data_IF_585406990995
#
_entry.id   IF_585406990995
#
_cell.length_a   1.000
_cell.length_b   1.000
_cell.length_c   1.000
_cell.angle_alpha   90.00
_cell.angle_beta   90.00
_cell.angle_gamma   90.00
#
_symmetry.space_group_name_H-M   'P 1'
#
loop_
_entity.id
_entity.type
_entity.pdbx_description
1 polymer ?
#
# COMPACT_ATOMS: atom_id res chain seq x y z
N UNK A 1 -0.21 12.20 -0.79
CA UNK A 1 0.84 11.05 -0.87
C UNK A 1 2.10 10.68 0.04
N UNK A 2 2.46 11.72 0.30
CA UNK A 2 4.22 12.02 0.67
C UNK A 2 3.90 11.20 2.44
N UNK A 3 3.12 11.62 2.73
CA UNK A 3 2.80 10.40 4.05
C UNK A 3 2.67 9.64 4.15
N UNK A 4 2.07 9.28 3.17
CA UNK A 4 2.04 7.19 3.12
C UNK A 4 3.08 6.47 3.10
N UNK A 5 3.70 7.10 2.04
CA UNK A 5 5.11 6.68 2.11
C UNK A 5 5.93 6.35 3.19
N UNK A 6 5.45 7.20 3.86
CA UNK A 6 6.18 7.19 5.81
C UNK A 6 5.47 5.10 6.23
N UNK A 7 4.63 5.39 6.53
CA UNK A 7 3.99 3.63 6.52
C UNK A 7 4.40 2.67 5.89
N UNK A 8 4.85 2.99 3.56
CA UNK A 8 5.34 2.29 3.32
C UNK A 8 6.93 1.85 3.74
N UNK A 9 7.82 2.95 4.49
CA UNK A 9 8.92 2.39 4.96
C UNK A 9 8.82 1.92 6.48
N UNK A 10 7.90 1.68 7.33
CA UNK A 10 7.66 0.98 8.16
C UNK A 10 7.55 -0.33 8.24
N UNK A 11 6.73 -0.73 7.22
CA UNK A 11 6.56 -1.63 6.17
C UNK A 11 7.50 -2.66 5.48
N UNK A 12 8.40 -2.02 5.04
CA UNK A 12 9.72 -2.09 4.59
C UNK A 12 10.86 -2.69 5.86
N UNK A 13 10.93 -2.03 6.87
CA UNK A 13 11.74 -2.38 7.72
C UNK A 13 10.82 -3.80 8.56
N UNK A 14 10.16 -4.55 7.88
CA UNK A 14 9.75 -5.77 8.77
C UNK A 14 9.07 -5.60 10.04
N UNK A 15 8.77 -4.38 10.42
CA UNK A 15 8.02 -3.69 12.25
C UNK A 15 6.89 -4.85 12.48
N UNK A 16 6.58 -5.33 11.34
CA UNK A 16 5.26 -6.54 11.44
C UNK A 16 5.76 -7.61 12.45
N UNK A 17 7.04 -8.43 12.62
CA UNK A 17 7.76 -9.50 13.21
C UNK A 17 7.31 -8.48 14.63
N UNK A 18 7.75 -7.34 15.27
CA UNK A 18 6.93 -7.25 16.21
C UNK A 18 6.10 -6.39 16.87
N UNK A 19 4.93 -7.30 15.98
CA UNK A 19 3.20 -6.62 16.07
C UNK A 19 2.86 -6.53 17.28
N UNK A 20 3.29 -8.12 17.98
CA UNK A 20 2.25 -8.63 18.77
C UNK A 20 2.84 -7.89 20.03
N UNK A 21 4.30 -7.52 20.27
CA UNK A 21 4.92 -6.56 21.37
C UNK A 21 4.29 -5.33 21.37
N UNK A 22 4.34 -4.76 20.15
CA UNK A 22 3.27 -3.08 20.54
C UNK A 22 1.79 -3.88 20.81
N UNK A 23 1.30 -4.78 20.25
CA UNK A 23 -0.54 -5.33 20.77
C UNK A 23 -0.21 -4.97 22.55
N UNK A 24 0.87 -6.31 22.89
CA UNK A 24 0.81 -6.12 24.38
C UNK A 24 0.89 -5.10 25.20
N UNK A 25 2.32 -4.25 24.74
CA UNK A 25 2.28 -3.52 25.66
C UNK A 25 1.23 -1.94 25.20
N UNK A 26 1.02 -1.81 24.22
CA UNK A 26 -0.38 -1.15 23.85
C UNK A 26 -1.63 -1.40 24.75
N UNK A 27 -2.03 -2.85 24.75
CA UNK A 27 -2.83 -3.11 25.88
C UNK A 27 -2.87 -2.84 27.48
N UNK A 28 -1.63 -3.30 27.99
CA UNK A 28 -1.49 -2.71 28.75
C UNK A 28 -1.31 -1.53 29.37
N UNK A 29 -0.72 -0.60 28.91
CA UNK A 29 -1.20 0.90 28.57
C UNK A 29 -2.01 1.24 28.81
N UNK A 30 -3.39 0.57 27.61
CA UNK A 30 -4.58 1.17 27.57
C UNK A 30 -5.31 0.61 28.56
N UNK A 31 -5.52 -0.29 28.99
CA UNK A 31 -6.29 -0.82 30.09
C UNK A 31 -6.24 -0.54 31.60
N UNK A 32 -4.73 -1.18 31.77
CA UNK A 32 -4.35 -0.71 33.29
C UNK A 32 -3.13 0.58 33.68
N UNK A 33 -3.13 1.09 32.49
CA UNK A 33 -2.58 2.67 33.43
C UNK A 33 -3.34 3.93 32.54
N UNK A 34 -4.64 3.39 32.58
CA UNK A 34 -6.00 4.44 32.24
C UNK A 34 -6.40 5.73 33.10
N UNK A 35 -5.48 6.07 34.19
CA UNK A 35 -5.88 7.28 35.27
C UNK A 35 -5.25 8.26 34.54
N UNK A 36 -4.34 8.17 33.73
CA UNK A 36 -3.43 9.23 33.06
C UNK A 36 -3.98 9.27 31.23
N UNK A 37 -4.87 10.34 30.91
CA UNK A 37 -5.60 10.37 29.90
C UNK A 37 -4.46 10.42 28.55
N UNK A 38 -3.15 10.73 28.80
CA UNK A 38 -2.26 11.35 27.85
C UNK A 38 -1.35 9.92 27.86
N UNK A 39 -1.38 8.82 29.08
CA UNK A 39 -1.00 7.34 29.05
C UNK A 39 -2.03 6.60 28.33
N UNK A 40 -3.09 6.39 28.43
CA UNK A 40 -4.01 5.99 27.72
C UNK A 40 -4.35 6.19 26.24
N UNK A 41 -4.24 7.47 25.93
CA UNK A 41 -4.00 7.83 24.62
C UNK A 41 -3.18 7.20 23.76
N UNK A 42 -1.67 7.63 24.04
CA UNK A 42 -0.43 6.67 23.87
C UNK A 42 -0.69 5.16 23.83
N UNK A 43 -1.13 4.70 24.55
CA UNK A 43 -1.88 3.10 24.56
C UNK A 43 -2.66 2.45 23.65
N UNK A 44 -3.74 3.14 23.18
CA UNK A 44 -4.33 3.42 22.12
C UNK A 44 -3.77 3.40 20.81
N UNK A 45 -2.52 4.35 20.26
CA UNK A 45 -1.82 4.61 19.72
C UNK A 45 -0.63 3.46 19.68
N UNK A 46 -0.43 2.99 20.38
CA UNK A 46 0.58 1.77 20.26
C UNK A 46 -0.41 0.25 20.31
N UNK A 47 -1.38 0.15 20.70
CA UNK A 47 -2.25 -1.04 20.51
C UNK A 47 -2.58 -0.74 19.15
N UNK A 48 -3.43 0.02 18.38
CA UNK A 48 -3.66 0.26 17.15
C UNK A 48 -2.64 -0.14 15.51
N UNK A 49 -1.70 0.07 16.23
CA UNK A 49 -0.30 0.04 15.65
C UNK A 49 -0.21 -1.31 15.59
N UNK A 50 0.22 -2.29 16.62
CA UNK A 50 0.58 -3.38 16.57
C UNK A 50 -0.70 -4.23 15.54
N UNK A 51 -2.42 -3.97 16.31
CA UNK A 51 -3.40 -4.64 15.38
C UNK A 51 -3.29 -4.03 13.80
N UNK A 52 -2.56 -3.02 13.38
CA UNK A 52 -2.24 -2.71 12.18
C UNK A 52 -1.68 -3.85 11.46
N UNK A 53 -0.38 -4.00 12.47
CA UNK A 53 0.12 -4.91 11.68
C UNK A 53 0.36 -6.27 11.49
N UNK A 54 -0.30 -6.78 12.98
CA UNK A 54 -1.06 -7.83 12.66
C UNK A 54 -1.83 -8.53 11.55
N UNK A 55 -2.64 -7.47 10.99
CA UNK A 55 -3.95 -7.56 10.13
C UNK A 55 -2.54 -7.80 8.86
N UNK A 56 -1.88 -6.29 8.36
CA UNK A 56 -0.48 -6.65 7.35
C UNK A 56 -0.17 -8.47 7.45
N UNK A 57 0.17 -8.75 8.63
CA UNK A 57 0.96 -10.46 8.85
C UNK A 57 0.27 -11.38 8.17
N UNK A 58 -1.61 -11.24 8.29
CA UNK A 58 -2.62 -12.12 8.77
C UNK A 58 -2.63 -11.98 6.68
N UNK A 59 -2.61 -11.08 6.23
CA UNK A 59 -3.24 -10.78 4.91
C UNK A 59 -1.76 -11.08 4.06
N UNK A 60 -0.63 -11.36 4.66
CA UNK A 60 0.13 -11.63 3.78
C UNK A 60 0.34 -13.22 3.70
N UNK A 61 0.10 -13.61 4.86
CA UNK A 61 0.23 -15.16 5.09
C UNK A 61 -1.23 -15.95 4.22
N UNK A 62 -2.24 -15.38 3.92
CA UNK A 62 -3.17 -15.34 2.90
C UNK A 62 -3.48 -15.11 1.44
N UNK A 63 -1.99 -14.66 1.35
CA UNK A 63 -1.93 -13.99 0.31
C UNK A 63 -1.08 -15.11 -0.45
N UNK A 64 0.12 -15.91 0.06
CA UNK A 64 1.13 -16.91 0.02
C UNK A 64 0.42 -18.24 -0.81
N UNK A 65 -0.64 -18.86 -0.86
CA UNK A 65 -0.93 -19.91 -1.21
C UNK A 65 -1.89 -19.02 -2.41
N UNK A 66 -2.32 -18.05 -2.60
CA UNK A 66 -2.76 -17.41 -3.34
C UNK A 66 -1.62 -17.33 -5.08
N UNK A 67 -0.91 -16.35 -4.63
CA UNK A 67 0.28 -16.50 -5.02
C UNK A 67 1.15 -17.85 -6.02
N UNK A 68 1.09 -19.08 -5.60
CA UNK A 68 1.11 -19.66 -6.05
C UNK A 68 0.13 -20.84 -6.80
N UNK A 69 -0.56 -19.91 -7.29
CA UNK A 69 -1.78 -20.25 -8.19
C UNK A 69 -1.68 -20.00 -9.62
N UNK A 70 -1.45 -20.37 -10.67
CA UNK A 70 -1.14 -20.17 -12.15
C UNK A 70 -2.37 -19.15 -12.55
N UNK A 71 -3.19 -19.13 -12.17
CA UNK A 71 -4.41 -18.06 -12.63
C UNK A 71 -3.56 -16.72 -11.77
N UNK A 72 -3.24 -16.62 -10.65
CA UNK A 72 -2.78 -15.62 -9.94
C UNK A 72 -1.52 -15.09 -10.89
N UNK A 73 -0.48 -15.79 -11.27
CA UNK A 73 0.41 -15.78 -11.44
C UNK A 73 0.20 -14.84 -13.09
N UNK A 74 -0.41 -15.75 -13.95
CA UNK A 74 -1.06 -15.23 -15.26
C UNK A 74 -1.68 -13.93 -15.27
N UNK A 75 -2.13 -13.45 -13.89
CA UNK A 75 -2.90 -12.74 -13.82
C UNK A 75 -1.14 -10.60 -13.36
N UNK A 76 -0.50 -11.57 -12.98
CA UNK A 76 0.48 -10.63 -12.43
C UNK A 76 1.01 -10.43 -13.73
N UNK A 77 1.55 -11.47 -14.57
CA UNK A 77 2.21 -11.19 -15.55
C UNK A 77 1.35 -10.11 -16.24
N UNK A 78 0.44 -10.48 -17.11
CA UNK A 78 -0.27 -9.41 -17.79
C UNK A 78 -0.30 -7.45 -17.03
N UNK A 79 -0.25 -7.64 -16.01
CA UNK A 79 -0.45 -6.47 -15.08
C UNK A 79 1.25 -6.02 -15.35
N UNK A 80 2.12 -6.52 -15.58
CA UNK A 80 3.64 -6.25 -15.87
C UNK A 80 3.48 -5.80 -17.12
N UNK A 81 3.01 -6.87 -18.11
CA UNK A 81 3.09 -6.30 -19.70
C UNK A 81 1.97 -4.89 -19.96
N UNK A 82 1.13 -4.73 -19.13
CA UNK A 82 0.33 -3.20 -19.43
C UNK A 82 -0.26 -2.74 -18.33
N UNK A 83 0.88 -1.33 -18.50
CA UNK A 83 0.76 -0.56 -17.40
C UNK A 83 -0.21 0.07 -17.07
N UNK A 84 -1.30 0.14 -17.83
CA UNK A 84 -2.42 0.77 -17.70
C UNK A 84 -3.32 0.10 -16.67
N UNK A 85 -3.29 -1.41 -16.94
CA UNK A 85 -3.80 -2.58 -16.33
C UNK A 85 -3.46 -2.31 -14.79
N UNK A 86 -2.32 -2.35 -14.43
CA UNK A 86 -1.41 -1.93 -13.13
C UNK A 86 -2.38 -0.74 -12.30
N UNK A 87 -2.07 0.22 -13.10
CA UNK A 87 -3.14 1.63 -12.92
C UNK A 87 -4.47 1.08 -12.57
N UNK A 88 -5.55 0.49 -13.36
CA UNK A 88 -6.78 0.00 -12.87
C UNK A 88 -6.58 -0.32 -11.50
N UNK A 89 -6.29 -2.01 -11.80
CA UNK A 89 -6.00 -2.65 -10.43
C UNK A 89 -5.47 -1.88 -8.82
N UNK A 90 -4.80 -0.23 -9.47
CA UNK A 90 -4.39 -0.14 -8.23
C UNK A 90 -5.23 0.93 -7.78
N UNK A 91 -6.08 1.88 -8.42
CA UNK A 91 -6.99 2.13 -8.48
C UNK A 91 -8.09 1.80 -7.94
N UNK A 92 -8.75 0.77 -8.28
CA UNK A 92 -9.73 -0.22 -7.84
C UNK A 92 -9.83 -0.99 -6.40
N UNK A 93 -8.53 -1.67 -6.11
CA UNK A 93 -7.92 -2.05 -5.08
C UNK A 93 -8.23 -0.80 -3.65
N UNK A 94 -7.64 0.55 -4.22
CA UNK A 94 -7.28 1.44 -3.16
C UNK A 94 -8.80 2.35 -2.70
N UNK A 95 -9.94 2.21 -3.98
CA UNK A 95 -11.22 2.70 -4.16
C UNK A 95 -12.18 1.74 -3.12
N UNK A 96 -11.53 0.37 -3.23
CA UNK A 96 -12.05 -0.72 -2.36
C UNK A 96 -11.74 -0.31 -0.92
N UNK A 97 -11.07 -0.69 -0.78
CA UNK A 97 -9.29 -0.59 0.81
C UNK A 97 -9.94 0.67 1.41
N UNK A 98 -10.55 1.80 0.51
CA UNK A 98 -9.92 3.48 1.02
C UNK A 98 -8.72 3.65 1.86
N UNK A 99 -8.18 3.02 1.55
CA UNK A 99 -6.07 3.53 2.59
C UNK A 99 -5.40 3.37 1.49
N UNK A 100 -4.64 4.05 0.92
CA UNK A 100 -3.40 3.77 -0.20
C UNK A 100 -2.25 3.26 0.95
N UNK A 101 -2.15 3.51 2.16
CA UNK A 101 -1.14 2.80 3.11
C UNK A 101 -1.45 1.29 3.05
N UNK A 102 -2.50 0.92 2.92
CA UNK A 102 -2.64 -0.59 2.81
C UNK A 102 -2.68 -1.40 1.79
N UNK A 103 -3.32 -0.49 0.50
CA UNK A 103 -2.91 -1.38 -0.71
C UNK A 103 -1.16 -1.19 -0.82
N UNK A 104 -0.33 -0.58 -0.77
CA UNK A 104 1.23 -0.09 -0.36
C UNK A 104 1.89 -1.45 0.37
N UNK A 105 1.19 -1.42 1.14
CA UNK A 105 1.53 -2.80 2.14
C UNK A 105 0.80 -3.97 1.39
N UNK A 106 -0.39 -4.33 0.79
CA UNK A 106 -0.24 -5.28 -0.06
C UNK A 106 0.79 -5.61 -1.44
N UNK A 107 0.77 -4.27 -1.74
CA UNK A 107 1.92 -4.04 -2.88
C UNK A 107 3.29 -4.83 -2.79
N UNK A 108 3.88 -4.27 -1.31
CA UNK A 108 4.84 -4.69 -1.05
C UNK A 108 5.19 -6.43 -0.29
N UNK A 109 3.93 -6.39 -0.31
CA UNK A 109 3.83 -8.11 0.21
C UNK A 109 3.95 -9.01 -0.90
N UNK A 110 3.14 -8.66 -1.95
CA UNK A 110 3.21 -9.32 -3.15
C UNK A 110 4.54 -9.42 -3.91
N UNK A 111 5.07 -7.84 -3.84
CA UNK A 111 6.51 -8.03 -4.65
C UNK A 111 7.17 -8.74 -3.51
N UNK A 112 7.40 -8.66 -2.25
CA UNK A 112 8.18 -9.66 -1.84
C UNK A 112 8.10 -11.08 -1.67
N UNK A 113 7.09 -11.72 -2.48
CA UNK A 113 6.31 -12.63 -2.56
C UNK A 113 7.32 -13.27 -3.96
N UNK A 114 7.66 -14.74 -3.82
CA UNK A 114 8.32 -15.31 -5.00
C UNK A 114 7.26 -15.51 -5.84
N UNK A 115 7.22 -15.64 -6.80
CA UNK A 115 6.81 -16.05 -8.15
C UNK A 115 6.68 -17.75 -8.15
N UNK A 116 6.28 -18.61 -8.63
CA UNK A 116 6.42 -19.75 -9.08
C UNK A 116 7.54 -20.24 -9.24
N UNK A 117 8.55 -19.75 -9.52
CA UNK A 117 10.22 -19.96 -10.22
C UNK A 117 10.82 -19.85 -8.68
N UNK A 118 9.93 -19.29 -7.60
CA UNK A 118 11.10 -19.39 -5.84
C UNK A 118 12.11 -18.64 -5.86
N UNK A 119 12.27 -18.09 -7.18
CA UNK A 119 13.53 -16.40 -7.22
C UNK A 119 13.05 -15.50 -7.58
N UNK A 120 11.81 -15.09 -8.36
CA UNK A 120 12.14 -13.67 -9.14
C UNK A 120 10.56 -13.22 -7.73
N UNK A 121 10.12 -11.96 -8.00
CA UNK A 121 9.59 -11.56 -7.34
C UNK A 121 8.08 -11.97 -8.01
N UNK A 122 6.82 -12.28 -8.13
CA UNK A 122 5.68 -12.01 -8.55
C UNK A 122 5.15 -10.92 -9.60
N UNK A 123 5.76 -9.57 -8.65
CA UNK A 123 5.45 -8.52 -9.83
C UNK A 123 6.22 -7.47 -10.07
N UNK A 124 7.63 -7.80 -9.69
CA UNK A 124 8.86 -6.77 -9.98
C UNK A 124 8.23 -5.30 -10.49
N UNK A 125 9.39 -4.56 -10.16
CA UNK A 125 9.25 -3.05 -10.09
C UNK A 125 8.36 -2.40 -11.46
N UNK A 126 8.85 -2.91 -12.41
CA UNK A 126 7.40 -2.82 -13.59
C UNK A 126 6.11 -2.97 -14.33
N UNK A 127 6.06 -4.01 -12.93
CA UNK A 127 4.41 -3.96 -12.49
C UNK A 127 3.93 -3.52 -11.20
N UNK A 128 4.52 -3.46 -10.60
CA UNK A 128 4.44 -2.60 -9.25
C UNK A 128 4.31 -0.96 -9.26
N UNK A 129 4.97 -0.34 -9.98
CA UNK A 129 5.08 1.27 -10.24
C UNK A 129 3.76 1.38 -10.48
N UNK A 130 3.37 0.81 -11.82
CA UNK A 130 1.98 1.27 -12.40
C UNK A 130 1.00 1.38 -11.36
N UNK A 131 0.44 -0.42 -10.59
CA UNK A 131 -0.08 0.34 -9.60
C UNK A 131 0.15 0.99 -8.34
N UNK A 132 0.99 1.61 -8.06
CA UNK A 132 1.59 2.39 -6.82
C UNK A 132 1.08 3.89 -7.97
N UNK A 133 1.05 3.79 -9.19
CA UNK A 133 -0.28 5.02 -9.42
C UNK A 133 -1.54 4.98 -9.62
N UNK A 134 -1.96 3.90 -9.32
CA UNK A 134 -3.24 3.61 -9.68
C UNK A 134 -4.11 3.51 -7.79
N UNK A 135 -3.10 3.04 -6.98
CA UNK A 135 -2.93 3.80 -5.39
C UNK A 135 -3.83 5.41 -5.64
N UNK A 136 -3.27 5.72 -6.01
CA UNK A 136 -3.07 7.49 -5.80
C UNK A 136 -4.41 7.82 -6.35
N UNK A 137 -4.96 7.63 -7.70
CA UNK A 137 -5.71 7.88 -7.93
C UNK A 137 -7.15 6.79 -7.42
N UNK A 138 -6.37 5.84 -6.90
CA UNK A 138 -7.91 5.32 -6.04
C UNK A 138 -8.26 6.05 -5.03
N UNK A 139 -7.13 6.54 -3.80
CA UNK A 139 -7.35 7.43 -3.39
C UNK A 139 -8.05 8.52 -2.69
N UNK A 140 -8.64 9.16 -4.02
CA UNK A 140 -9.51 10.18 -4.62
C UNK A 140 -10.79 10.09 -4.31
N UNK A 141 -11.44 8.76 -4.75
CA UNK A 141 -12.69 8.65 -4.45
C UNK A 141 -13.25 8.65 -2.76
N UNK A 142 -11.95 8.44 -1.73
CA UNK A 142 -12.71 9.17 -0.58
C UNK A 142 -13.05 10.27 -0.23
N UNK A 143 -12.21 11.27 -0.91
CA UNK A 143 -12.67 12.58 -1.08
C UNK A 143 -14.04 12.88 -2.03
N UNK A 144 -14.08 12.05 -3.45
CA UNK A 144 -15.01 12.59 -3.93
C UNK A 144 -16.66 12.17 -2.93
N UNK A 145 -16.19 11.03 -2.46
CA UNK A 145 -17.66 10.09 -1.45
C UNK A 145 -17.92 11.25 -0.69
N UNK A 146 -16.72 11.33 0.00
CA UNK A 146 -16.70 12.91 1.46
C UNK A 146 -17.40 14.00 0.88
N UNK A 147 -16.67 14.49 -0.08
CA UNK A 147 -17.90 16.00 -1.28
C UNK A 147 -19.25 15.50 -1.39
N UNK A 148 -20.19 14.57 -1.54
CA UNK A 148 -21.30 14.05 -2.05
C UNK A 148 -22.60 14.86 -0.58
N UNK A 149 -23.03 15.79 -1.56
CA UNK A 149 -23.90 16.48 -0.30
C UNK A 149 -22.95 17.63 0.57
N UNK A 150 -21.88 17.72 0.46
CA UNK A 150 -21.20 18.91 0.86
C UNK A 150 -21.15 20.08 -0.14
N UNK A 151 -20.47 21.25 0.29
CA UNK A 151 -20.28 22.77 -0.09
C UNK A 151 -19.71 22.57 -1.71
N UNK A 152 -19.64 23.29 -2.26
CA UNK A 152 -19.38 23.67 -3.48
C UNK A 152 -17.49 23.39 -3.61
N UNK A 153 -16.95 24.21 -2.48
CA UNK A 153 -15.68 24.24 -2.48
C UNK A 153 -15.34 22.75 -2.04
N UNK A 154 -15.67 21.71 -1.35
CA UNK A 154 -15.58 20.75 -1.32
C UNK A 154 -15.60 19.64 -2.23
N UNK A 155 -16.33 20.35 -3.13
CA UNK A 155 -16.80 19.52 -4.56
C UNK A 155 -15.36 19.80 -5.42
N UNK A 156 -15.10 20.86 -5.69
CA UNK A 156 -14.06 21.57 -5.47
C UNK A 156 -12.55 20.80 -5.77
N UNK A 157 -12.59 21.20 -4.62
CA UNK A 157 -11.39 20.00 -4.04
C UNK A 157 -11.04 18.87 -4.55
N UNK A 158 -12.55 17.86 -4.41
CA UNK A 158 -12.64 16.55 -4.89
C UNK A 158 -11.70 16.12 -5.94
N UNK A 159 -12.61 17.44 -6.85
CA UNK A 159 -12.32 17.48 -8.26
C UNK A 159 -10.92 17.72 -8.74
N UNK A 160 -10.20 18.58 -7.85
CA UNK A 160 -9.20 18.69 -8.03
C UNK A 160 -7.63 18.10 -7.73
N UNK A 161 -8.19 17.04 -6.38
CA UNK A 161 -7.60 16.05 -5.96
C UNK A 161 -7.40 15.01 -7.20
N UNK A 162 -8.97 14.51 -7.66
CA UNK A 162 -8.79 13.61 -8.71
C UNK A 162 -7.96 14.30 -10.04
N UNK A 163 -8.03 14.88 -10.58
CA UNK A 163 -7.39 15.48 -11.45
C UNK A 163 -5.77 15.78 -11.91
N UNK A 164 -5.48 16.33 -10.19
CA UNK A 164 -4.07 16.25 -10.18
C UNK A 164 -3.51 14.73 -10.11
N UNK A 165 -4.14 13.78 -9.48
CA UNK A 165 -3.47 12.22 -9.57
C UNK A 165 -3.26 11.84 -10.95
N UNK A 166 -4.78 12.26 -11.55
CA UNK A 166 -5.24 10.95 -13.28
C UNK A 166 -4.17 11.85 -14.18
N UNK A 167 -3.85 13.51 -13.62
CA UNK A 167 -2.87 14.05 -14.63
C UNK A 167 -1.40 13.61 -14.60
N UNK A 168 -0.90 13.38 -13.45
CA UNK A 168 0.24 12.65 -12.77
C UNK A 168 0.33 11.24 -13.23
N UNK A 169 -0.56 10.49 -12.95
CA UNK A 169 -0.46 9.25 -13.68
C UNK A 169 -0.45 9.52 -15.16
N UNK A 170 -1.17 9.81 -15.92
CA UNK A 170 -1.55 9.59 -17.40
C UNK A 170 -0.14 10.45 -17.87
N UNK A 171 1.12 11.53 -17.11
CA UNK A 171 2.48 11.52 -17.48
C UNK A 171 3.46 10.56 -17.09
N UNK A 172 3.17 10.55 -16.17
CA UNK A 172 4.20 9.54 -15.62
C UNK A 172 4.30 7.91 -15.89
N UNK A 173 3.16 7.47 -16.61
CA UNK A 173 2.74 6.05 -16.68
C UNK A 173 4.00 5.87 -17.76
N UNK A 174 4.34 6.55 -18.87
CA UNK A 174 5.27 6.19 -19.97
C UNK A 174 6.72 6.65 -19.63
N UNK A 175 7.37 6.85 -18.23
CA UNK A 175 8.43 6.67 -17.45
C UNK A 175 8.83 5.54 -15.85
N UNK A 176 7.35 5.00 -16.85
CA UNK A 176 7.92 3.74 -15.85
C UNK A 176 8.79 2.77 -15.90
N UNK A 177 9.48 2.42 -16.86
CA UNK A 177 11.09 1.70 -17.25
C UNK A 177 11.87 2.59 -16.68
N UNK A 178 11.91 3.82 -17.28
CA UNK A 178 13.31 4.56 -16.90
C UNK A 178 13.47 4.85 -15.16
N UNK A 179 12.14 5.23 -14.33
CA UNK A 179 11.85 4.88 -12.92
C UNK A 179 12.29 3.52 -12.06
N UNK A 180 12.15 2.81 -13.10
CA UNK A 180 12.16 1.36 -12.48
C UNK A 180 13.87 0.91 -12.23
N UNK A 181 14.32 1.73 -13.90
CA UNK A 181 16.15 1.20 -14.18
C UNK A 181 16.70 2.49 -13.36
N UNK A 182 16.06 3.66 -12.21
CA UNK A 182 16.72 4.31 -11.75
C UNK A 182 16.82 3.85 -10.41
N UNK A 183 15.50 3.17 -9.76
CA UNK A 183 15.06 2.33 -8.11
C UNK A 183 16.27 1.58 -8.37
N UNK A 184 16.38 0.41 -9.43
CA UNK A 184 17.25 -0.22 -9.53
C UNK A 184 18.41 -0.01 -9.40
N UNK A 185 18.93 0.87 -9.85
CA UNK A 185 20.59 1.55 -10.02
C UNK A 185 20.94 2.13 -8.38
N UNK A 186 19.74 2.36 -8.03
CA UNK A 186 19.86 3.03 -6.57
C UNK A 186 19.54 2.18 -5.46
N UNK A 187 19.32 0.63 -5.67
CA UNK A 187 19.25 -0.05 -5.09
C UNK A 187 20.74 -0.82 -4.59
N UNK A 188 21.02 -0.59 -2.73
CA UNK A 188 22.10 -1.13 -2.28
C UNK A 188 22.24 -2.65 -3.18
N UNK A 189 21.26 -3.75 -3.07
CA UNK A 189 22.01 -4.83 -3.36
C UNK A 189 21.80 -5.24 -4.62
N UNK A 190 21.78 -4.76 -5.55
CA UNK A 190 21.05 -4.99 -7.22
C UNK A 190 20.30 -6.04 -7.16
N UNK A 191 19.81 -6.45 -6.38
CA UNK A 191 18.42 -7.42 -6.18
C UNK A 191 17.70 -6.78 -5.72
N UNK A 192 16.57 -6.45 -6.51
CA UNK A 192 15.48 -6.05 -6.60
C UNK A 192 14.57 -7.42 -6.51
N UNK A 193 13.86 -7.91 -5.60
CA UNK A 193 13.09 -8.66 -5.55
C UNK A 193 11.51 -8.15 -6.30
#
# INVERSE_FOLDING_TARGET
>A
NIGTTVTAQLVAFQIGDYAYIFVIIGFIMFFFMSKKEKIMDFGQTIFGFGVLFVGLNIMGAAMEPLSQTEMFANLMLKVSDSPALGVIVGAVLTAIIQSSSASIAVLQNLASTAGPDGVTSIIGLAGAIPILFGTNIGTTVTALLASIGGSVNAKRTAIAHTIFNLGGTLIFIWFTPYIADIIQALSPDGNTL
#
